data_IF_896310297007
#
_entry.id   IF_896310297007
#
_cell.length_a   1.000
_cell.length_b   1.000
_cell.length_c   1.000
_cell.angle_alpha   90.00
_cell.angle_beta   90.00
_cell.angle_gamma   90.00
#
_symmetry.space_group_name_H-M   'P 1'
#
loop_
_entity.id
_entity.type
_entity.pdbx_description
1 polymer ?
#
# COMPACT_ATOMS: atom_id res chain seq x y z
N UNK A 1 5.53 14.92 -6.06
CA UNK A 1 4.01 13.87 -6.32
C UNK A 1 3.75 13.67 -4.86
N UNK A 2 2.37 13.60 -4.48
CA UNK A 2 2.06 13.32 -2.83
C UNK A 2 2.23 11.97 -2.41
N UNK A 3 2.12 11.99 -1.05
CA UNK A 3 2.22 10.71 -0.57
C UNK A 3 1.32 10.67 0.00
N UNK A 4 0.15 9.53 0.71
CA UNK A 4 -0.91 9.39 1.59
C UNK A 4 -0.98 8.05 2.25
N UNK A 5 -1.04 8.76 3.75
CA UNK A 5 -1.12 7.57 5.06
C UNK A 5 -1.49 6.46 4.37
N UNK A 6 -1.45 5.28 5.03
CA UNK A 6 -2.33 3.94 5.67
C UNK A 6 -3.86 4.36 5.69
N UNK A 7 -2.92 5.10 6.84
CA UNK A 7 -4.62 5.25 7.79
C UNK A 7 -5.65 6.31 6.79
N UNK A 8 -4.91 6.95 5.55
CA UNK A 8 -5.69 8.04 4.98
C UNK A 8 -6.75 7.43 3.36
N UNK A 9 -6.55 6.06 3.60
CA UNK A 9 -6.98 5.39 2.18
C UNK A 9 -8.22 5.37 1.84
N UNK A 10 -9.06 4.96 3.34
CA UNK A 10 -10.60 4.92 3.36
C UNK A 10 -11.08 6.33 2.73
N UNK A 11 -10.78 7.24 3.06
CA UNK A 11 -10.94 8.46 2.20
C UNK A 11 -10.68 8.94 0.89
N UNK A 12 -9.42 7.80 0.40
CA UNK A 12 -9.06 8.30 -0.52
C UNK A 12 -9.61 6.97 -1.92
N UNK A 13 -10.47 6.13 -1.45
CA UNK A 13 -10.62 4.72 -2.32
C UNK A 13 -12.46 4.97 -1.91
N UNK A 14 -12.90 4.24 -3.27
CA UNK A 14 -14.92 4.03 -2.64
C UNK A 14 -14.47 2.72 -1.83
N UNK A 15 -15.31 2.41 -1.41
CA UNK A 15 -15.41 1.10 -0.25
C UNK A 15 -14.99 0.21 -0.97
N UNK A 16 -15.69 -0.14 -2.40
CA UNK A 16 -14.92 -1.66 -3.42
C UNK A 16 -13.32 -1.15 -3.17
N UNK A 17 -13.13 -0.33 -4.45
CA UNK A 17 -11.77 -0.18 -4.09
C UNK A 17 -10.92 -0.51 -3.21
N UNK A 18 -10.95 -0.23 -1.81
CA UNK A 18 -10.29 0.18 -0.55
C UNK A 18 -10.37 -1.66 -0.37
N UNK A 19 -11.40 -2.31 -0.61
CA UNK A 19 -11.43 -3.57 -0.13
C UNK A 19 -10.38 -4.57 -1.57
N UNK A 20 -10.28 -4.18 -2.62
CA UNK A 20 -9.53 -4.18 -3.72
C UNK A 20 -7.74 -4.16 -3.08
N UNK A 21 -7.73 -3.01 -2.66
CA UNK A 21 -6.37 -2.46 -1.86
C UNK A 21 -5.63 -3.20 -1.32
N UNK A 22 -7.14 -3.66 -0.03
CA UNK A 22 -6.74 -4.07 0.65
C UNK A 22 -6.16 -5.63 0.15
N UNK A 23 -6.94 -5.92 -0.21
CA UNK A 23 -6.78 -7.82 -0.79
C UNK A 23 -5.18 -8.07 -1.19
N UNK A 24 -5.20 -6.63 -1.76
CA UNK A 24 -4.11 -6.55 -3.26
C UNK A 24 -2.82 -6.79 -2.16
N UNK A 25 -2.62 -5.93 -0.88
CA UNK A 25 -1.60 -5.67 -0.44
C UNK A 25 -1.55 -7.03 0.25
N UNK A 26 -2.46 -7.67 1.03
CA UNK A 26 -2.22 -8.81 1.75
C UNK A 26 -1.68 -10.39 1.34
N UNK A 27 -2.48 -10.21 -0.32
CA UNK A 27 -1.53 -11.23 -1.32
C UNK A 27 -0.23 -10.65 -1.55
N UNK A 28 -0.08 -9.80 -2.01
CA UNK A 28 1.56 -9.09 -2.45
C UNK A 28 2.27 -9.38 -1.40
N UNK A 29 2.04 -9.26 -0.25
CA UNK A 29 2.74 -8.98 1.21
C UNK A 29 3.18 -9.99 1.57
N UNK A 30 1.88 -10.98 1.69
CA UNK A 30 1.63 -12.25 2.70
C UNK A 30 1.48 -11.89 4.14
N UNK A 31 0.34 -10.66 4.03
CA UNK A 31 0.28 -10.68 5.42
C UNK A 31 -0.87 -11.30 5.88
N UNK A 32 -1.38 -11.32 7.26
CA UNK A 32 -2.66 -11.49 7.98
C UNK A 32 -3.49 -9.70 8.16
N UNK A 33 -4.91 -10.37 8.25
CA UNK A 33 -5.74 -8.86 8.15
C UNK A 33 -5.46 -8.07 9.55
N UNK A 34 -4.44 -8.72 10.49
CA UNK A 34 -3.92 -8.60 12.06
C UNK A 34 -3.02 -7.30 11.77
N UNK A 35 -2.21 -7.59 11.04
CA UNK A 35 -0.98 -6.74 10.34
C UNK A 35 -1.79 -5.59 9.46
N UNK A 36 -2.31 -6.06 8.44
CA UNK A 36 -2.65 -4.41 7.70
C UNK A 36 -3.26 -3.54 8.57
N UNK A 37 -4.42 -4.45 9.72
CA UNK A 37 -4.87 -3.50 10.76
C UNK A 37 -3.83 -2.82 10.97
N UNK A 38 -3.03 -3.11 11.95
CA UNK A 38 -1.69 -2.42 12.51
C UNK A 38 -1.37 -1.68 11.93
N UNK A 39 -1.30 -1.43 10.72
CA UNK A 39 -0.23 -0.38 9.60
C UNK A 39 -1.26 0.48 9.07
N UNK A 40 -2.26 0.01 8.71
CA UNK A 40 -3.69 1.50 8.99
C UNK A 40 -4.49 1.77 9.92
N UNK A 41 -3.79 1.95 11.09
CA UNK A 41 -4.35 2.20 11.76
C UNK A 41 -2.99 3.17 12.85
N UNK A 42 -1.51 2.83 12.15
CA UNK A 42 -0.09 3.53 12.68
C UNK A 42 0.19 2.83 13.95
N UNK A 43 -0.29 2.17 14.12
CA UNK A 43 0.29 1.19 15.24
C UNK A 43 1.93 0.60 14.84
N UNK A 44 1.91 0.18 13.80
CA UNK A 44 3.50 -0.07 13.24
C UNK A 44 3.16 0.43 11.96
N UNK A 45 4.77 0.85 11.68
CA UNK A 45 4.85 0.65 10.23
C UNK A 45 5.18 -0.86 9.23
N UNK A 46 5.26 -0.65 7.66
CA UNK A 46 5.26 -1.85 7.11
C UNK A 46 7.24 -1.55 7.11
N UNK A 47 7.86 -2.89 6.64
CA UNK A 47 9.07 -2.57 6.60
C UNK A 47 8.72 -2.42 5.14
N UNK A 48 10.52 -1.92 4.64
CA UNK A 48 10.70 -1.21 3.69
C UNK A 48 10.61 -2.53 2.24
N UNK A 49 10.58 -3.78 2.61
CA UNK A 49 10.30 -4.67 1.52
C UNK A 49 8.93 -4.42 1.37
N UNK A 50 8.40 -4.30 2.18
CA UNK A 50 6.66 -4.35 1.99
C UNK A 50 6.01 -3.17 1.36
N UNK A 51 7.02 -1.71 1.82
CA UNK A 51 6.63 -0.57 1.51
C UNK A 51 6.57 -0.42 0.12
N UNK A 52 7.94 -1.23 -0.80
CA UNK A 52 7.43 -1.46 -2.44
C UNK A 52 6.43 -1.92 -2.72
N UNK A 53 5.96 -3.11 -2.04
CA UNK A 53 5.20 -3.75 -2.30
C UNK A 53 3.78 -2.93 -2.23
N UNK A 54 3.23 -2.61 -1.35
CA UNK A 54 1.82 -1.90 -1.41
C UNK A 54 2.17 -0.74 -2.09
N UNK A 55 3.35 0.00 -2.46
CA UNK A 55 3.17 1.04 -3.67
C UNK A 55 2.50 1.00 -4.84
N UNK A 56 3.48 -0.41 -5.07
CA UNK A 56 3.36 -1.38 -6.17
C UNK A 56 1.70 -1.52 -6.56
N UNK A 57 0.76 -1.94 -5.58
CA UNK A 57 -0.26 -2.11 -5.33
C UNK A 57 -1.36 -0.85 -5.74
N UNK A 58 -0.55 -0.11 -4.55
CA UNK A 58 -1.18 1.68 -4.87
C UNK A 58 -1.21 1.71 -6.09
N UNK A 59 -0.32 2.25 -7.00
CA UNK A 59 0.08 2.34 -8.56
C UNK A 59 -1.02 1.99 -9.48
N UNK A 60 -1.99 0.70 -9.18
CA UNK A 60 -2.91 0.19 -9.88
C UNK A 60 -3.99 1.24 -9.81
N UNK A 61 -4.06 1.89 -8.75
CA UNK A 61 -5.33 3.00 -7.93
C UNK A 61 -4.82 4.16 -8.28
N UNK A 62 -3.68 4.42 -8.92
CA UNK A 62 -3.10 5.80 -9.38
C UNK A 62 -2.76 6.36 -7.71
N UNK A 63 -2.32 6.02 -6.84
CA UNK A 63 -2.16 5.99 -5.27
C UNK A 63 -0.58 6.36 -5.26
N UNK A 64 -0.18 7.05 -4.43
CA UNK A 64 1.34 7.00 -3.49
C UNK A 64 1.42 6.98 -2.29
N UNK A 65 1.97 6.02 -1.44
CA UNK A 65 2.01 5.65 -0.51
C UNK A 65 2.82 5.72 0.67
N UNK A 66 4.24 5.54 0.30
CA UNK A 66 5.08 6.05 0.89
C UNK A 66 6.42 6.10 -0.15
N UNK A 67 6.20 6.66 -1.60
CA UNK A 67 7.03 7.12 -2.36
C UNK A 67 8.21 6.29 -2.91
N UNK A 68 8.01 4.85 -2.58
CA UNK A 68 9.34 4.17 -2.60
C UNK A 68 9.76 4.11 -4.10
N UNK A 69 11.22 3.62 -4.33
CA UNK A 69 11.55 3.56 -5.81
C UNK A 69 11.01 2.64 -6.48
N UNK A 70 10.15 2.19 -6.50
CA UNK A 70 9.68 0.84 -7.13
C UNK A 70 9.39 0.87 -8.53
N UNK A 71 8.82 2.03 -9.26
CA UNK A 71 8.55 2.25 -10.33
C UNK A 71 10.23 2.00 -11.02
N UNK A 72 10.97 2.49 -10.42
CA UNK A 72 12.63 2.24 -10.75
C UNK A 72 13.14 1.45 -11.14
N UNK A 73 12.92 0.18 -10.49
CA UNK A 73 12.82 -0.38 -10.64
C UNK A 73 12.41 -1.25 -11.62
N UNK A 74 11.54 -0.70 -11.93
CA UNK A 74 11.28 -0.98 -12.81
C UNK A 74 11.39 -0.76 -13.93
N UNK A 75 12.06 -0.17 -13.99
CA UNK A 75 13.09 0.17 -14.96
C UNK A 75 14.29 -0.94 -14.76
N UNK A 76 13.81 -1.03 -14.54
CA UNK A 76 14.46 -1.22 -15.05
C UNK A 76 14.95 -2.02 -15.13
N UNK A 77 15.06 -2.00 -15.50
CA UNK A 77 15.89 -2.54 -15.83
C UNK A 77 16.66 -2.53 -16.39
#
# INVERSE_FOLDING_TARGET
MQTIQLSELRGQLTANNYELFRRGVIMECRVTNATWSNWTTGKFLPEKKYQSLIDRVAARFGLTVFGTEVAVEGGQP
#
